data_IF_400017197253
#
_entry.id   IF_400017197253
#
_cell.length_a   1.000
_cell.length_b   1.000
_cell.length_c   1.000
_cell.angle_alpha   90.00
_cell.angle_beta   90.00
_cell.angle_gamma   90.00
#
_symmetry.space_group_name_H-M   'P 1'
#
loop_
_entity.id
_entity.type
_entity.pdbx_description
1 polymer ?
#
# COMPACT_ATOMS: atom_id res chain seq x y z
N UNK A 1 -13.94 -2.78 -19.96
CA UNK A 1 -14.52 -3.69 -19.84
C UNK A 1 -15.70 -3.07 -18.26
N UNK A 2 -16.82 -3.05 -18.97
CA UNK A 2 -17.70 -2.37 -17.09
C UNK A 2 -18.74 -3.45 -16.68
N UNK A 3 -19.38 -3.88 -15.69
CA UNK A 3 -19.95 -4.47 -15.19
C UNK A 3 -21.40 -3.94 -15.40
N UNK A 4 -23.13 -4.33 -15.47
CA UNK A 4 -23.94 -3.90 -15.53
C UNK A 4 -24.78 -5.13 -14.07
N UNK A 5 -25.41 -3.96 -13.23
CA UNK A 5 -26.49 -4.50 -12.77
C UNK A 5 -27.42 -3.76 -12.18
N UNK A 6 -28.98 -3.91 -11.22
CA UNK A 6 -30.00 -3.51 -11.01
C UNK A 6 -29.99 -3.74 -9.80
N UNK A 7 -30.65 -2.89 -8.96
CA UNK A 7 -30.72 -3.12 -7.38
C UNK A 7 -32.36 -2.33 -7.26
N UNK A 8 -33.34 -3.46 -6.78
CA UNK A 8 -34.74 -2.92 -6.36
C UNK A 8 -34.20 -2.33 -4.73
N UNK A 9 -34.57 -1.16 -4.63
CA UNK A 9 -34.82 -0.78 -3.16
C UNK A 9 -36.06 -0.23 -2.68
N UNK A 10 -37.32 -1.10 -2.81
CA UNK A 10 -38.11 -1.06 -2.52
C UNK A 10 -39.37 -0.06 -3.11
N UNK A 11 -38.69 1.50 -2.89
CA UNK A 11 -39.13 2.15 -3.85
C UNK A 11 -39.27 2.79 -5.20
N UNK A 12 -38.46 1.89 -5.94
CA UNK A 12 -37.99 2.15 -7.25
C UNK A 12 -36.81 0.56 -7.64
N UNK A 13 -36.46 1.19 -8.85
CA UNK A 13 -35.07 0.30 -9.37
C UNK A 13 -34.38 0.89 -10.65
N UNK A 14 -33.01 0.78 -9.65
CA UNK A 14 -32.14 1.27 -10.18
C UNK A 14 -31.06 1.06 -11.39
N UNK A 15 -30.64 0.87 -12.55
CA UNK A 15 -29.87 -0.31 -13.20
C UNK A 15 -28.88 0.98 -13.56
N UNK A 16 -27.16 0.15 -12.86
CA UNK A 16 -26.08 0.83 -12.40
C UNK A 16 -25.49 0.07 -13.58
N UNK A 17 -24.17 0.92 -13.85
CA UNK A 17 -22.69 0.38 -14.60
C UNK A 17 -21.32 0.96 -13.93
N UNK A 18 -20.43 -0.22 -13.68
CA UNK A 18 -19.38 -0.30 -12.91
C UNK A 18 -18.38 -0.16 -13.61
N UNK A 19 -17.78 0.80 -14.31
CA UNK A 19 -16.41 1.06 -14.87
C UNK A 19 -15.56 0.31 -14.58
N UNK A 20 -14.88 -0.62 -14.73
CA UNK A 20 -13.47 -1.36 -14.07
C UNK A 20 -12.12 0.36 -14.07
N UNK A 21 -12.28 0.95 -13.50
CA UNK A 21 -11.23 1.65 -13.64
C UNK A 21 -9.75 0.86 -13.75
N UNK A 22 -9.23 1.26 -15.05
CA UNK A 22 -7.90 0.38 -15.89
C UNK A 22 -6.76 1.50 -14.81
N UNK A 23 -5.68 1.20 -14.09
CA UNK A 23 -4.84 1.84 -13.92
C UNK A 23 -3.45 1.86 -14.72
N UNK A 24 -3.16 3.25 -14.94
CA UNK A 24 -1.83 3.64 -15.42
C UNK A 24 -0.37 2.80 -14.98
N UNK A 25 0.43 2.90 -15.43
CA UNK A 25 1.30 2.54 -14.90
C UNK A 25 2.26 3.94 -14.93
N UNK A 26 2.14 4.71 -13.28
CA UNK A 26 2.49 5.83 -12.87
C UNK A 26 2.66 5.95 -11.38
N UNK A 27 3.28 5.60 -11.12
CA UNK A 27 2.92 7.05 -9.24
C UNK A 27 1.41 7.44 -9.18
N UNK A 28 1.01 7.32 -8.09
CA UNK A 28 -0.56 8.16 -8.32
C UNK A 28 -0.25 9.05 -6.82
N UNK A 29 -0.80 10.06 -5.96
CA UNK A 29 -1.09 10.90 -5.19
C UNK A 29 -0.91 9.62 -3.62
N UNK A 30 -0.30 10.32 -2.65
CA UNK A 30 -0.11 9.51 -1.64
C UNK A 30 -1.18 10.03 -0.84
N UNK A 31 -1.67 9.17 -0.37
CA UNK A 31 -2.89 9.06 1.09
C UNK A 31 -2.28 9.12 2.48
N UNK A 32 -2.05 9.95 3.16
CA UNK A 32 -1.67 9.82 4.41
C UNK A 32 -3.08 9.25 5.59
N UNK A 33 -2.70 8.91 6.30
CA UNK A 33 -3.98 8.13 7.70
C UNK A 33 -3.90 9.57 8.43
N UNK A 34 -5.00 9.51 9.12
CA UNK A 34 -5.13 10.62 10.40
C UNK A 34 -5.01 10.01 11.25
N UNK A 35 -4.19 10.53 12.08
CA UNK A 35 -3.95 9.94 13.74
C UNK A 35 -4.78 9.98 14.42
N UNK A 36 -6.00 10.69 14.51
CA UNK A 36 -7.07 9.92 14.97
C UNK A 36 -8.04 8.48 14.72
N UNK A 37 -7.11 7.60 13.31
CA UNK A 37 -7.74 6.53 13.23
C UNK A 37 -6.94 5.25 14.06
N UNK A 38 -5.75 6.24 15.07
CA UNK A 38 -4.93 4.88 15.60
C UNK A 38 -5.12 5.60 16.76
N UNK A 39 -5.31 4.45 17.93
CA UNK A 39 -4.82 4.74 19.27
C UNK A 39 -3.38 5.47 19.51
N UNK A 40 -2.95 6.11 20.44
CA UNK A 40 -1.42 6.45 21.10
C UNK A 40 -0.85 5.64 22.19
N UNK A 41 -0.16 5.02 21.88
CA UNK A 41 0.64 4.43 22.55
C UNK A 41 2.19 4.74 22.47
N UNK A 42 2.33 5.58 22.32
CA UNK A 42 3.64 6.34 22.48
C UNK A 42 4.41 6.79 21.03
N UNK A 43 5.50 7.33 21.26
CA UNK A 43 6.51 8.35 20.36
C UNK A 43 6.97 7.58 19.39
N UNK A 44 6.94 7.80 17.67
CA UNK A 44 7.18 7.26 16.75
C UNK A 44 8.37 7.35 16.51
N UNK A 45 9.67 6.35 16.54
CA UNK A 45 11.28 6.53 16.42
C UNK A 45 11.29 6.88 14.95
N UNK A 46 11.55 7.47 14.17
CA UNK A 46 11.89 7.91 13.18
C UNK A 46 13.69 6.66 12.54
N UNK A 47 14.21 6.53 13.35
CA UNK A 47 14.99 5.85 13.32
C UNK A 47 14.65 4.15 12.86
N UNK A 48 13.34 3.92 13.46
CA UNK A 48 12.64 2.30 12.77
C UNK A 48 12.47 2.14 11.43
N UNK A 49 12.04 3.73 10.96
CA UNK A 49 11.38 3.94 9.66
C UNK A 49 12.21 2.98 8.38
N UNK A 50 13.94 3.72 8.18
CA UNK A 50 14.31 2.74 7.08
C UNK A 50 15.31 2.12 7.61
N UNK A 51 15.30 1.38 9.08
CA UNK A 51 16.26 0.09 9.47
C UNK A 51 15.45 -0.77 8.99
N UNK A 52 14.08 -0.98 9.12
CA UNK A 52 13.37 -2.73 8.42
C UNK A 52 12.09 -2.17 7.45
N UNK A 53 12.54 -1.24 6.47
CA UNK A 53 11.71 -0.88 5.01
C UNK A 53 12.72 -2.09 4.26
N UNK A 54 14.11 -2.37 4.54
CA UNK A 54 15.12 -3.77 4.13
C UNK A 54 14.80 -4.76 3.94
N UNK A 55 13.68 -5.22 5.47
CA UNK A 55 12.95 -6.48 5.71
C UNK A 55 11.44 -6.72 4.50
N UNK A 56 11.00 -5.59 4.01
CA UNK A 56 9.62 -5.96 3.54
C UNK A 56 10.09 -5.68 1.60
N UNK A 57 11.16 -5.24 1.92
CA UNK A 57 11.94 -5.08 0.25
C UNK A 57 12.47 -6.05 0.01
N UNK A 58 13.39 -6.88 1.18
CA UNK A 58 14.78 -7.64 0.81
C UNK A 58 14.21 -8.66 -0.35
N UNK A 59 12.98 -9.24 -0.56
CA UNK A 59 13.04 -10.25 -1.40
C UNK A 59 12.67 -9.67 -2.82
N UNK A 60 13.24 -10.03 -4.47
CA UNK A 60 13.01 -9.59 -5.60
C UNK A 60 11.55 -10.41 -6.54
N UNK A 61 10.82 -11.23 -5.66
CA UNK A 61 9.76 -12.12 -6.40
C UNK A 61 8.69 -11.06 -6.57
N UNK A 62 8.10 -10.95 -7.85
CA UNK A 62 6.98 -10.69 -8.50
C UNK A 62 5.97 -10.28 -7.26
N UNK A 63 4.82 -9.02 -7.07
CA UNK A 63 3.54 -9.58 -6.40
C UNK A 63 2.34 -9.39 -7.51
N UNK A 64 1.83 -10.83 -7.15
CA UNK A 64 0.38 -10.94 -8.58
C UNK A 64 -0.60 -10.65 -7.87
N UNK A 65 -1.43 -10.27 -9.19
CA UNK A 65 -2.82 -10.27 -8.78
C UNK A 65 -3.66 -11.05 -8.43
N UNK A 66 -4.45 -10.89 -7.66
CA UNK A 66 -5.16 -11.93 -6.81
C UNK A 66 -4.80 -13.00 -5.93
N UNK A 67 -3.06 -13.05 -5.94
CA UNK A 67 -2.27 -14.47 -5.26
C UNK A 67 -2.03 -13.19 -4.08
N UNK A 68 -2.57 -13.51 -2.74
CA UNK A 68 -2.09 -13.14 -1.38
C UNK A 68 -1.22 -13.71 -1.11
N UNK A 69 -0.61 -14.83 -1.30
CA UNK A 69 0.66 -15.32 -0.93
C UNK A 69 1.97 -14.62 -1.29
N UNK A 70 2.01 -13.92 -2.44
CA UNK A 70 3.12 -12.70 -2.91
C UNK A 70 2.92 -11.76 -2.39
N UNK A 71 1.87 -11.57 -1.32
CA UNK A 71 1.63 -10.05 -0.93
C UNK A 71 2.92 -9.74 0.39
N UNK A 72 3.28 -8.80 0.48
CA UNK A 72 4.49 -8.64 1.37
C UNK A 72 4.34 -7.44 2.75
N UNK A 73 4.62 -8.42 3.81
CA UNK A 73 4.16 -8.10 5.03
C UNK A 73 5.18 -7.67 6.30
N UNK A 74 5.56 -6.50 7.05
CA UNK A 74 6.77 -6.87 8.11
C UNK A 74 6.26 -6.45 9.10
N UNK A 75 6.20 -6.73 10.19
CA UNK A 75 5.78 -6.15 11.79
C UNK A 75 6.57 -6.00 12.32
N UNK A 76 7.02 -4.87 12.95
CA UNK A 76 7.69 -4.87 13.92
C UNK A 76 7.26 -4.13 15.50
N UNK A 77 7.68 -4.58 16.51
CA UNK A 77 7.54 -4.20 17.97
C UNK A 77 8.82 -3.13 17.96
N UNK A 78 8.78 -1.66 18.39
CA UNK A 78 9.86 -0.83 18.98
C UNK A 78 10.03 -1.50 20.34
N UNK A 79 11.35 -1.16 20.15
CA UNK A 79 11.88 -1.71 21.72
C UNK A 79 12.16 -0.71 22.83
N UNK A 80 11.76 0.67 22.32
CA UNK A 80 12.00 1.76 23.32
C UNK A 80 10.68 2.14 23.86
N UNK A 81 9.73 1.90 23.07
CA UNK A 81 8.21 2.22 22.96
C UNK A 81 7.49 1.42 22.58
N UNK A 82 5.74 1.12 22.82
CA UNK A 82 4.75 0.31 22.63
C UNK A 82 3.74 0.21 20.96
N UNK A 83 5.03 1.35 20.09
CA UNK A 83 4.81 1.42 18.85
C UNK A 83 4.82 0.16 17.98
N UNK A 84 3.87 -0.06 17.45
CA UNK A 84 3.71 -1.11 15.78
C UNK A 84 4.14 -1.10 14.92
N UNK A 85 4.79 -0.91 14.36
CA UNK A 85 5.30 -0.91 12.68
C UNK A 85 4.94 -1.87 12.19
N UNK A 86 3.95 -1.18 10.97
CA UNK A 86 3.61 -2.22 9.67
C UNK A 86 4.04 -1.73 8.70
N UNK A 87 4.80 -2.34 7.54
CA UNK A 87 5.40 -2.21 6.24
C UNK A 87 4.41 -3.07 5.64
N UNK A 88 3.77 -2.72 4.48
CA UNK A 88 2.76 -3.70 3.44
C UNK A 88 3.66 -3.38 2.07
N UNK A 89 3.39 -4.67 1.42
CA UNK A 89 3.32 -4.20 -0.22
C UNK A 89 2.13 -5.04 -0.46
N UNK A 90 1.13 -4.77 -1.52
CA UNK A 90 0.30 -5.58 -2.28
C UNK A 90 0.20 -5.56 -3.80
N UNK A 91 -1.05 -6.05 -4.20
CA UNK A 91 -1.69 -5.95 -5.15
C UNK A 91 -3.12 -5.70 -4.69
N UNK A 92 -3.42 -4.21 -5.39
CA UNK A 92 -4.91 -2.66 -4.86
C UNK A 92 -5.69 -4.42 -5.88
N UNK A 93 -6.99 -4.19 -4.55
CA UNK A 93 -7.84 -5.08 -5.22
C UNK A 93 -8.68 -4.40 -6.13
N UNK A 94 -9.18 -5.44 -7.51
CA UNK A 94 -9.92 -5.20 -8.21
C UNK A 94 -9.16 -4.27 -9.50
N UNK A 95 -7.67 -4.16 -9.15
CA UNK A 95 -6.65 -3.49 -10.11
C UNK A 95 -6.04 -3.85 -11.14
N UNK A 96 -6.77 -3.37 -12.37
CA UNK A 96 -5.79 -4.16 -13.75
C UNK A 96 -5.40 -2.85 -14.27
N UNK A 97 -4.17 -3.36 -15.01
CA UNK A 97 -3.21 -2.00 -15.58
C UNK A 97 -3.95 -1.85 -17.27
N UNK A 98 -4.36 -0.55 -17.51
CA UNK A 98 -4.43 -0.57 -19.44
C UNK A 98 -4.20 -1.64 -19.71
N UNK A 99 -4.42 -1.57 -21.18
CA UNK A 99 -4.08 -2.35 -22.48
C UNK A 99 -4.18 -4.03 -22.25
N UNK A 100 -4.94 -4.58 -21.20
CA UNK A 100 -4.38 -5.94 -20.06
C UNK A 100 -2.79 -6.09 -19.88
N UNK A 101 -2.18 -5.24 -19.04
CA UNK A 101 -0.94 -5.08 -18.58
C UNK A 101 -0.70 -5.92 -17.75
N UNK A 102 0.48 -6.19 -17.26
CA UNK A 102 1.37 -7.43 -16.42
C UNK A 102 0.16 -7.61 -15.48
N UNK A 103 -0.28 -9.10 -15.26
CA UNK A 103 -1.03 -9.57 -13.46
C UNK A 103 0.27 -9.38 -12.41
N UNK A 104 1.13 -9.31 -12.81
CA UNK A 104 2.73 -9.26 -11.83
C UNK A 104 3.09 -7.97 -12.12
N UNK A 105 3.86 -7.69 -10.53
CA UNK A 105 4.43 -5.99 -10.54
C UNK A 105 5.86 -6.48 -9.76
N UNK A 106 7.04 -5.86 -10.43
CA UNK A 106 8.06 -6.07 -9.46
C UNK A 106 7.92 -4.87 -8.15
N UNK A 107 8.36 -5.42 -6.64
CA UNK A 107 8.09 -4.17 -5.91
C UNK A 107 9.39 -3.44 -5.66
N UNK A 108 10.40 -3.66 -6.24
CA UNK A 108 11.59 -2.97 -6.55
C UNK A 108 11.74 -2.24 -7.98
N UNK A 109 10.74 -2.39 -8.83
CA UNK A 109 11.04 -1.52 -9.90
C UNK A 109 9.59 -1.64 -10.86
N UNK A 110 8.07 -0.99 -10.25
CA UNK A 110 7.24 -1.06 -10.42
C UNK A 110 6.71 -0.19 -11.59
N UNK A 111 7.89 0.19 -11.60
CA UNK A 111 7.55 1.26 -13.20
C UNK A 111 8.46 0.84 -14.13
N UNK A 112 9.48 -0.13 -14.24
CA UNK A 112 10.03 -0.78 -15.04
C UNK A 112 11.41 0.35 -15.56
N UNK A 113 11.20 1.51 -14.76
CA UNK A 113 12.29 2.32 -15.31
C UNK A 113 13.90 2.06 -14.54
N UNK A 114 15.09 1.72 -15.43
CA UNK A 114 16.47 1.18 -15.27
C UNK A 114 17.09 2.26 -14.50
N UNK A 115 17.23 2.38 -13.17
CA UNK A 115 18.66 2.06 -12.50
C UNK A 115 18.92 1.82 -11.17
N UNK A 116 17.78 2.30 -10.06
CA UNK A 116 17.88 1.85 -8.59
C UNK A 116 16.43 1.17 -8.10
N UNK A 117 16.17 0.32 -8.89
CA UNK A 117 15.24 -0.79 -8.06
C UNK A 117 15.13 -1.06 -6.62
N UNK A 118 16.03 -1.50 -5.74
CA UNK A 118 16.50 -1.05 -4.28
C UNK A 118 15.77 0.12 -3.71
N UNK A 119 15.88 1.23 -4.28
CA UNK A 119 16.16 2.36 -3.45
C UNK A 119 14.48 2.87 -3.71
N UNK A 120 13.79 2.15 -5.11
CA UNK A 120 12.55 2.48 -5.15
C UNK A 120 11.91 1.74 -4.48
N UNK A 121 11.63 0.78 -4.13
CA UNK A 121 10.62 -0.36 -3.24
C UNK A 121 10.52 0.52 -2.05
N UNK A 122 11.80 1.16 -1.14
CA UNK A 122 12.51 1.94 -0.11
C UNK A 122 11.94 2.95 0.08
N UNK A 123 12.10 3.58 -0.74
CA UNK A 123 11.23 5.24 -1.05
C UNK A 123 9.95 5.31 -1.14
N UNK A 124 9.45 4.26 -1.90
CA UNK A 124 7.61 4.33 -1.64
C UNK A 124 7.45 3.71 -0.30
N UNK A 125 8.10 3.03 0.16
CA UNK A 125 7.31 3.00 2.08
C UNK A 125 7.97 3.83 2.91
N UNK A 126 9.58 4.60 2.83
CA UNK A 126 9.75 5.38 4.01
C UNK A 126 9.02 7.13 3.62
N UNK A 127 8.79 7.09 2.46
CA UNK A 127 8.54 8.16 2.40
C UNK A 127 6.81 8.35 2.80
N UNK A 128 5.60 7.22 3.06
CA UNK A 128 4.77 7.43 3.41
C UNK A 128 4.95 7.88 5.09
N UNK A 129 5.91 7.50 5.62
CA UNK A 129 6.32 8.32 6.99
C UNK A 129 6.81 10.08 6.56
N UNK A 130 7.75 9.91 5.64
CA UNK A 130 8.42 11.70 5.89
C UNK A 130 7.29 12.54 5.22
N UNK A 131 6.59 12.28 4.39
CA UNK A 131 5.95 12.95 3.61
C UNK A 131 4.65 13.41 4.03
N UNK A 132 4.31 12.61 4.75
CA UNK A 132 2.46 12.73 5.29
C UNK A 132 2.60 13.42 6.47
N UNK A 133 3.74 14.02 7.29
CA UNK A 133 3.47 14.53 8.27
C UNK A 133 2.82 14.74 9.39
N UNK A 134 2.13 13.45 9.49
CA UNK A 134 0.89 13.21 10.09
C UNK A 134 1.50 12.75 11.97
N UNK A 135 2.21 13.45 12.29
CA UNK A 135 2.55 12.51 13.42
C UNK A 135 3.54 11.24 13.57
N UNK A 136 3.63 11.04 12.39
CA UNK A 136 4.40 9.52 12.59
C UNK A 136 3.77 8.21 11.44
N UNK A 137 2.30 8.56 11.81
CA UNK A 137 1.20 7.14 11.67
C UNK A 137 1.23 7.15 10.35
N UNK A 138 1.91 7.26 9.85
CA UNK A 138 2.14 7.23 7.93
C UNK A 138 1.01 7.74 7.13
N UNK A 139 0.93 6.29 6.42
CA UNK A 139 0.03 6.32 4.88
C UNK A 139 0.30 5.36 3.79
N UNK A 140 -0.06 5.43 2.57
CA UNK A 140 0.14 4.65 1.37
C UNK A 140 0.19 5.55 -0.16
N UNK A 141 0.87 5.13 -0.69
CA UNK A 141 0.66 5.48 -2.21
C UNK A 141 0.87 4.09 -3.24
N UNK A 142 0.31 4.37 -4.51
CA UNK A 142 -0.63 3.65 -5.12
C UNK A 142 0.98 3.57 -6.33
N UNK A 143 1.35 2.45 -7.13
CA UNK A 143 2.16 2.67 -8.16
C UNK A 143 1.60 1.60 -8.97
N UNK A 144 0.78 1.88 -10.34
CA UNK A 144 0.79 0.93 -11.42
C UNK A 144 -0.89 0.51 -10.28
N UNK A 145 -0.70 -0.87 -10.22
CA UNK A 145 -1.34 -1.45 -9.39
C UNK A 145 -1.05 -2.01 -7.92
N UNK A 146 0.25 -2.00 -7.45
CA UNK A 146 0.85 -1.91 -6.34
C UNK A 146 0.62 -0.75 -5.24
N UNK A 147 0.67 -1.15 -4.28
CA UNK A 147 0.24 -0.44 -3.10
C UNK A 147 1.48 -0.68 -1.83
N UNK A 148 1.76 -0.06 -1.62
CA UNK A 148 3.45 0.66 -0.71
C UNK A 148 2.56 1.39 0.76
N UNK A 149 2.47 0.54 2.03
CA UNK A 149 2.34 1.13 3.03
C UNK A 149 3.17 1.16 4.14
N UNK A 150 3.38 2.16 4.50
CA UNK A 150 4.01 2.65 6.14
C UNK A 150 2.35 2.53 6.84
N UNK A 151 2.53 1.90 8.00
CA UNK A 151 1.98 2.51 9.42
C UNK A 151 2.38 2.07 10.31
N UNK A 152 2.60 2.95 11.26
CA UNK A 152 3.03 3.00 12.75
C UNK A 152 1.50 3.09 13.23
N UNK A 153 1.17 1.82 14.24
CA UNK A 153 0.14 1.82 14.95
C UNK A 153 0.70 1.55 16.29
N UNK A 154 0.18 2.22 17.23
CA UNK A 154 0.29 1.65 18.46
C UNK A 154 -0.21 1.12 18.93
N UNK A 155 -1.45 0.46 18.47
CA UNK A 155 -2.12 -0.92 18.90
C UNK A 155 -1.59 -2.00 18.15
N UNK A 156 -2.09 -3.23 19.00
CA UNK A 156 -1.51 -4.31 18.67
C UNK A 156 -3.02 -5.07 18.07
N UNK A 157 -3.40 -4.84 16.55
CA UNK A 157 -4.12 -5.53 15.96
C UNK A 157 -3.24 -5.99 14.81
N UNK A 158 -3.47 -7.31 14.75
CA UNK A 158 -2.90 -7.94 13.60
C UNK A 158 -4.39 -7.96 12.66
N UNK A 159 -4.17 -8.07 11.71
CA UNK A 159 -4.99 -8.20 10.03
C UNK A 159 -5.91 -9.48 10.59
#
# INVERSE_FOLDING_TARGET
>A
MYSRGHVDVGCGSFAYRIHRSQASLREYGRICYKKSDFIDKGPINPGYVPAFVGEVCHNSSPIKKDDKSTFRHHYMRGKDHEASYQYNIWWKEGCTLENNGPTEMSPWNPLGKSHDGAMTCARYVAENYWECNNGGVGGTIQVGCLIYEFKADVSERGW
#
